data_IF_835391035207
#
_entry.id   IF_835391035207
#
_cell.length_a   1.000
_cell.length_b   1.000
_cell.length_c   1.000
_cell.angle_alpha   90.00
_cell.angle_beta   90.00
_cell.angle_gamma   90.00
#
_symmetry.space_group_name_H-M   'P 1'
#
loop_
_entity.id
_entity.type
_entity.pdbx_description
1 polymer ?
#
# COMPACT_ATOMS: atom_id res chain seq x y z
N UNK A 1 11.71 1.85 12.46
CA UNK A 1 10.23 1.82 13.14
C UNK A 1 10.32 0.98 14.25
N UNK A 2 9.19 0.95 14.83
CA UNK A 2 8.62 -0.32 15.86
C UNK A 2 8.32 -1.98 15.42
N UNK A 3 8.59 -3.44 15.68
CA UNK A 3 7.72 -4.09 15.16
C UNK A 3 6.20 -4.03 15.40
N UNK A 4 5.53 -4.32 14.27
CA UNK A 4 4.24 -4.48 13.86
C UNK A 4 3.79 -2.79 13.71
N UNK A 5 4.63 -1.88 13.24
CA UNK A 5 4.09 -0.71 12.90
C UNK A 5 3.68 -0.97 11.00
N UNK A 6 2.75 -0.17 10.85
CA UNK A 6 2.66 -0.07 9.29
C UNK A 6 3.15 1.06 8.05
N UNK A 7 3.52 0.75 7.19
CA UNK A 7 3.37 1.76 5.91
C UNK A 7 2.93 1.22 5.35
N UNK A 8 2.05 2.55 4.49
CA UNK A 8 1.04 2.50 3.49
C UNK A 8 1.88 3.53 2.60
N UNK A 9 2.34 2.92 1.46
CA UNK A 9 2.95 3.55 0.09
C UNK A 9 1.72 3.77 -0.89
N UNK A 10 1.35 5.55 -0.91
CA UNK A 10 0.69 5.45 -2.02
C UNK A 10 1.00 5.45 -3.27
N UNK A 11 2.51 5.76 -3.36
CA UNK A 11 3.68 6.08 -4.47
C UNK A 11 3.73 4.93 -5.49
N UNK A 12 3.66 3.84 -4.48
CA UNK A 12 3.93 2.33 -4.87
C UNK A 12 3.63 2.10 -6.59
N UNK A 13 3.41 2.91 -7.24
CA UNK A 13 2.96 2.49 -8.36
C UNK A 13 3.61 3.54 -9.84
N UNK A 14 4.47 4.52 -8.90
CA UNK A 14 5.70 5.13 -9.42
C UNK A 14 7.08 4.11 -8.74
N UNK A 15 7.39 3.04 -8.56
CA UNK A 15 8.14 2.42 -7.53
C UNK A 15 8.33 2.67 -6.11
N UNK A 16 7.68 3.64 -5.34
CA UNK A 16 7.51 3.89 -3.99
C UNK A 16 8.14 5.20 -3.26
N UNK A 17 8.19 5.34 -2.46
CA UNK A 17 8.75 6.69 -1.32
C UNK A 17 9.56 5.82 -0.42
N UNK A 18 9.51 4.69 0.11
CA UNK A 18 9.98 4.29 0.58
C UNK A 18 10.89 2.97 -0.16
N UNK A 19 11.88 2.59 0.72
CA UNK A 19 13.47 1.77 0.10
C UNK A 19 12.78 0.31 0.22
N UNK A 20 11.84 -0.05 1.26
CA UNK A 20 11.43 -1.86 1.85
C UNK A 20 9.80 -1.56 0.71
N UNK A 21 9.57 -0.55 0.57
CA UNK A 21 8.11 -0.75 0.02
C UNK A 21 8.04 -1.85 -1.44
N UNK A 22 7.23 -2.39 -1.36
CA UNK A 22 6.90 -3.92 -2.48
C UNK A 22 5.69 -3.44 -2.83
N UNK A 23 4.91 -3.66 -3.88
CA UNK A 23 3.48 -4.21 -4.60
C UNK A 23 3.17 -4.68 -4.14
N UNK A 24 1.83 -4.65 -3.79
CA UNK A 24 0.80 -6.19 -3.49
C UNK A 24 0.11 -5.64 -4.26
N UNK A 25 -1.11 -6.59 -4.07
CA UNK A 25 -2.63 -6.43 -4.64
C UNK A 25 -3.74 -6.86 -3.57
N UNK A 26 -4.82 -6.68 -4.13
CA UNK A 26 -6.10 -6.98 -3.39
C UNK A 26 -6.41 -7.92 -2.78
N UNK A 27 -5.61 -9.27 -3.68
CA UNK A 27 -5.83 -10.57 -3.29
C UNK A 27 -4.52 -11.27 -2.14
N UNK A 28 -3.56 -10.40 -1.97
CA UNK A 28 -2.64 -10.07 -0.99
C UNK A 28 -1.94 -8.99 -0.65
N UNK A 29 -2.95 -8.42 0.26
CA UNK A 29 -2.68 -6.95 0.42
C UNK A 29 -1.44 -5.94 1.25
N UNK A 30 -1.13 -7.26 2.17
CA UNK A 30 0.61 -7.14 3.05
C UNK A 30 1.39 -8.04 2.82
N UNK A 31 2.85 -7.16 2.95
CA UNK A 31 4.08 -7.94 3.07
C UNK A 31 4.83 -7.21 4.30
N UNK A 32 4.94 -8.63 4.71
CA UNK A 32 5.91 -7.85 6.44
C UNK A 32 7.25 -7.59 5.81
N UNK A 33 8.04 -7.11 6.68
CA UNK A 33 9.32 -6.49 6.20
C UNK A 33 9.86 -5.95 7.24
N UNK A 34 11.12 -6.40 7.70
CA UNK A 34 11.22 -6.54 9.46
C UNK A 34 10.84 -6.23 10.18
N UNK A 35 9.63 -7.43 10.30
CA UNK A 35 8.43 -7.06 11.53
C UNK A 35 7.74 -6.08 11.43
N UNK A 36 7.83 -5.16 10.28
CA UNK A 36 6.80 -4.09 10.01
C UNK A 36 5.74 -4.71 8.76
N UNK A 37 4.87 -4.09 8.79
CA UNK A 37 3.49 -4.49 8.05
C UNK A 37 3.50 -3.56 6.46
N UNK A 38 3.98 -4.05 5.33
CA UNK A 38 3.66 -2.62 4.45
C UNK A 38 2.41 -3.47 3.21
N UNK A 39 1.71 -1.93 2.89
CA UNK A 39 0.71 -1.99 2.08
C UNK A 39 0.86 -1.24 0.88
N UNK A 40 1.28 -1.76 0.03
CA UNK A 40 1.32 -0.94 -1.43
C UNK A 40 0.07 -1.56 -2.21
N UNK A 41 -0.99 -1.66 -2.23
CA UNK A 41 -1.98 -1.96 -3.63
C UNK A 41 -1.78 -0.45 -4.34
N UNK A 42 -1.49 -0.70 -5.44
CA UNK A 42 -1.87 -0.26 -6.81
C UNK A 42 -3.65 0.39 -6.75
N UNK A 43 -3.77 1.57 -7.13
CA UNK A 43 -5.08 1.83 -7.42
C UNK A 43 -5.97 2.04 -6.53
N UNK A 44 -5.89 2.16 -5.21
CA UNK A 44 -6.75 2.32 -3.84
C UNK A 44 -7.93 2.79 -3.90
N UNK A 45 -7.90 4.35 -4.82
CA UNK A 45 -9.87 5.05 -5.32
C UNK A 45 -10.63 3.53 -5.39
N UNK A 46 -9.95 3.02 -6.37
CA UNK A 46 -10.84 1.65 -6.85
C UNK A 46 -11.82 1.26 -5.80
N UNK A 47 -11.06 0.76 -5.02
CA UNK A 47 -12.01 0.49 -3.50
C UNK A 47 -13.14 1.11 -3.28
N UNK A 48 -13.57 2.11 -3.74
CA UNK A 48 -14.64 3.24 -3.25
C UNK A 48 -15.16 3.94 -4.61
N UNK A 49 -15.67 3.13 -5.75
CA UNK A 49 -15.34 3.88 -6.72
C UNK A 49 -16.93 4.79 -7.21
N UNK A 50 -17.78 4.46 -6.01
CA UNK A 50 -18.53 5.51 -6.67
C UNK A 50 -18.21 7.13 -6.67
N UNK A 51 -17.66 6.88 -4.99
CA UNK A 51 -17.49 8.43 -4.45
C UNK A 51 -16.32 8.60 -5.00
N UNK A 52 -15.22 8.11 -5.69
CA UNK A 52 -14.13 8.09 -6.00
C UNK A 52 -14.09 8.99 -7.50
N UNK A 53 -15.41 8.36 -8.24
CA UNK A 53 -15.69 8.94 -9.89
C UNK A 53 -16.31 10.43 -10.03
N UNK A 54 -17.23 10.18 -8.50
CA UNK A 54 -17.78 11.69 -8.27
C UNK A 54 -17.02 12.81 -8.22
N UNK A 55 -15.64 12.45 -7.80
CA UNK A 55 -14.61 13.54 -6.87
C UNK A 55 -13.93 14.64 -8.37
#
# INVERSE_FOLDING_TARGET
>A
MQKRSVIVDISIDQGGCVQTSVPTTHADPVRVVHGIQHYGVANMPGAVPVTASEA
#
